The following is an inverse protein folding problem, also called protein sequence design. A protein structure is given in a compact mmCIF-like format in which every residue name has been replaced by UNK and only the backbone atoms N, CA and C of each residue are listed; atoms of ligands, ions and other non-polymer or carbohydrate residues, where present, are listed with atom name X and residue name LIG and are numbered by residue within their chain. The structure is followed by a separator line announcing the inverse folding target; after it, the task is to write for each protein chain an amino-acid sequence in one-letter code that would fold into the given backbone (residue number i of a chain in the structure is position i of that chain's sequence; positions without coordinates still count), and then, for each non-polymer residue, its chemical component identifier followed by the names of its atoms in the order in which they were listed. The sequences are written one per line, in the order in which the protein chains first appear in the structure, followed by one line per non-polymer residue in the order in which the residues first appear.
data_IF_076394324058
#
_entry.id   IF_076394324058
#
_cell.length_a   1.000
_cell.length_b   1.000
_cell.length_c   1.000
_cell.angle_alpha   90.00
_cell.angle_beta   90.00
_cell.angle_gamma   90.00
#
_symmetry.space_group_name_H-M   'P 1'
#
loop_
_entity.id
_entity.type
_entity.pdbx_description
1 polymer ?
#
# COMPACT_ATOMS: atom_id res chain seq x y z
N UNK A 1 -35.86 63.26 75.48
CA UNK A 1 -35.54 62.58 74.98
C UNK A 1 -34.02 62.77 74.29
N UNK A 2 -33.20 61.82 73.66
CA UNK A 2 -31.69 61.50 73.34
C UNK A 2 -30.99 60.30 74.47
N UNK A 3 -31.40 59.13 73.86
CA UNK A 3 -30.40 57.88 74.14
C UNK A 3 -29.72 57.52 72.96
N UNK A 4 -28.07 57.48 73.49
CA UNK A 4 -27.17 57.27 72.33
C UNK A 4 -27.00 56.04 72.32
N UNK A 5 -26.84 55.63 71.02
CA UNK A 5 -27.10 53.94 70.79
C UNK A 5 -25.59 53.85 70.75
N UNK A 6 -24.51 53.10 71.22
CA UNK A 6 -23.69 53.05 70.95
C UNK A 6 -23.93 51.61 70.06
N UNK A 7 -22.83 51.54 68.87
CA UNK A 7 -22.68 50.69 67.94
C UNK A 7 -21.41 49.49 68.14
N UNK A 8 -21.35 49.05 68.40
CA UNK A 8 -20.02 47.67 68.55
C UNK A 8 -19.76 47.42 67.19
N UNK A 9 -18.87 47.35 66.37
CA UNK A 9 -18.34 46.80 65.50
C UNK A 9 -17.88 45.30 65.90
N UNK A 10 -18.46 43.81 65.91
CA UNK A 10 -17.66 42.77 66.09
C UNK A 10 -17.44 42.58 64.83
N UNK A 11 -16.48 42.54 64.33
CA UNK A 11 -15.00 41.87 63.03
C UNK A 11 -15.14 40.87 63.87
N UNK A 12 -15.83 39.33 62.92
CA UNK A 12 -16.23 38.00 63.36
C UNK A 12 -14.81 37.99 62.35
N UNK A 13 -13.60 37.85 62.92
CA UNK A 13 -12.39 36.99 62.25
C UNK A 13 -12.68 35.47 62.06
N UNK A 14 -13.12 35.07 60.68
CA UNK A 14 -13.30 33.64 60.39
C UNK A 14 -12.12 33.18 60.05
N UNK A 15 -10.99 31.82 61.18
CA UNK A 15 -10.03 31.48 60.70
C UNK A 15 -10.36 30.62 60.03
N UNK A 16 -10.50 30.42 58.40
CA UNK A 16 -10.01 29.74 57.52
C UNK A 16 -9.29 28.26 57.94
N UNK A 17 -9.09 27.78 58.65
CA UNK A 17 -8.41 26.70 58.67
C UNK A 17 -8.07 25.89 57.53
N UNK A 18 -7.27 26.23 56.30
CA UNK A 18 -7.16 25.59 55.30
C UNK A 18 -6.48 23.94 55.93
N UNK A 19 -7.17 23.42 55.68
CA UNK A 19 -6.98 21.47 56.08
C UNK A 19 -5.74 21.45 54.77
N UNK A 20 -4.73 21.23 55.98
CA UNK A 20 -3.43 20.76 55.28
C UNK A 20 -3.43 19.82 54.22
N UNK A 21 -3.79 19.90 52.81
CA UNK A 21 -4.09 18.65 51.78
C UNK A 21 -3.00 18.11 51.61
N UNK A 22 -3.61 16.46 51.94
CA UNK A 22 -2.47 15.44 51.91
C UNK A 22 -2.34 14.81 50.54
N UNK A 23 -0.77 14.94 49.77
CA UNK A 23 -0.94 14.31 48.52
C UNK A 23 0.28 14.04 48.13
N UNK A 24 0.31 13.71 47.09
CA UNK A 24 2.35 13.30 46.85
C UNK A 24 2.61 14.71 46.56
N UNK A 25 3.52 14.78 47.19
CA UNK A 25 4.60 15.94 47.21
C UNK A 25 5.97 15.79 46.74
N UNK A 26 6.22 14.88 46.05
CA UNK A 26 7.47 14.48 45.01
C UNK A 26 6.83 15.52 43.58
N UNK A 27 7.47 16.62 43.05
CA UNK A 27 7.58 16.59 41.40
C UNK A 27 7.83 16.19 40.57
N UNK A 28 8.93 14.60 40.78
CA UNK A 28 9.18 13.79 39.89
C UNK A 28 8.06 12.72 39.63
N UNK A 29 6.95 12.55 40.66
CA UNK A 29 5.77 11.77 40.62
C UNK A 29 4.42 11.89 40.03
N UNK A 30 3.99 10.95 39.09
CA UNK A 30 2.89 11.17 38.38
C UNK A 30 1.72 11.84 38.74
N UNK A 31 1.60 11.52 39.76
CA UNK A 31 0.46 12.07 40.81
C UNK A 31 1.02 13.23 42.01
N UNK A 32 2.16 14.15 41.29
CA UNK A 32 2.48 14.92 42.13
C UNK A 32 1.17 16.28 42.65
N UNK A 33 0.84 16.78 43.73
CA UNK A 33 0.05 17.67 43.63
C UNK A 33 0.66 18.67 44.06
N UNK A 34 0.84 19.79 43.34
CA UNK A 34 1.37 21.09 43.60
C UNK A 34 0.68 21.58 45.18
N UNK A 35 -0.50 21.71 45.30
CA UNK A 35 -1.47 21.87 46.58
C UNK A 35 -1.08 21.16 48.02
N UNK A 36 -0.54 20.13 47.98
CA UNK A 36 -0.20 19.33 48.81
C UNK A 36 0.74 19.83 49.79
N UNK A 37 0.74 20.24 50.42
CA UNK A 37 1.62 20.44 51.92
C UNK A 37 2.50 19.69 52.94
N UNK A 38 1.46 18.41 52.76
CA UNK A 38 1.90 17.16 53.46
C UNK A 38 2.13 15.50 52.57
N UNK A 39 3.26 15.18 52.45
CA UNK A 39 3.27 13.84 51.92
C UNK A 39 2.39 13.03 52.73
N UNK A 40 1.57 11.87 51.82
CA UNK A 40 0.34 10.98 52.40
C UNK A 40 1.16 9.64 51.80
N UNK A 41 2.23 9.58 51.48
CA UNK A 41 3.09 7.60 50.92
C UNK A 41 2.36 7.87 49.41
N UNK A 42 0.98 8.31 48.84
CA UNK A 42 0.79 8.22 47.37
C UNK A 42 1.71 8.54 46.32
N UNK A 43 2.25 8.89 46.51
CA UNK A 43 3.57 9.25 45.05
C UNK A 43 3.82 7.73 44.41
N UNK A 44 3.54 7.87 43.06
CA UNK A 44 3.89 6.61 42.48
C UNK A 44 4.95 7.12 41.32
N UNK A 45 5.30 6.74 40.71
CA UNK A 45 6.61 6.88 39.11
C UNK A 45 6.48 6.11 38.84
N UNK A 46 6.67 6.22 36.92
CA UNK A 46 6.20 5.71 36.15
C UNK A 46 7.65 5.15 35.45
N UNK A 47 8.10 3.86 35.93
CA UNK A 47 9.50 3.59 35.08
C UNK A 47 8.80 2.83 33.78
N UNK A 48 9.59 3.63 33.09
CA UNK A 48 9.85 3.82 31.87
C UNK A 48 10.83 2.83 31.31
N UNK A 49 10.67 2.01 30.03
CA UNK A 49 11.64 1.12 29.55
C UNK A 49 12.87 1.64 29.55
N UNK A 50 13.89 0.85 30.15
CA UNK A 50 15.11 1.41 29.37
C UNK A 50 16.54 0.15 28.96
N UNK A 51 17.30 0.79 28.78
CA UNK A 51 18.58 -0.47 28.09
C UNK A 51 18.22 -0.69 26.65
N UNK A 52 17.28 0.03 25.90
CA UNK A 52 17.04 -0.16 24.58
C UNK A 52 18.36 -0.75 23.59
N UNK A 53 18.44 -1.51 23.45
CA UNK A 53 19.97 -2.27 22.31
C UNK A 53 18.68 -2.84 21.26
N UNK A 54 19.41 -2.52 19.78
CA UNK A 54 18.70 -3.10 18.85
C UNK A 54 19.87 -3.28 17.97
N UNK A 55 19.51 -4.07 17.01
CA UNK A 55 20.05 -4.29 15.37
C UNK A 55 19.81 -4.05 14.31
N UNK A 56 19.97 -3.29 13.49
CA UNK A 56 19.16 -3.51 12.22
C UNK A 56 20.19 -3.64 11.04
N UNK A 57 19.65 -5.03 10.18
CA UNK A 57 20.17 -5.55 9.40
C UNK A 57 19.41 -5.66 7.81
N UNK A 58 20.42 -5.46 6.42
CA UNK A 58 19.48 -5.45 5.30
C UNK A 58 20.84 -6.48 4.59
N UNK A 59 20.34 -7.36 3.94
CA UNK A 59 20.83 -8.26 2.99
C UNK A 59 21.32 -7.87 1.75
N UNK A 60 22.34 -7.42 0.96
CA UNK A 60 22.70 -6.70 -0.20
C UNK A 60 21.86 -6.65 -1.68
N UNK A 61 21.05 -5.84 -1.96
CA UNK A 61 20.32 -5.92 -3.16
C UNK A 61 18.68 -6.52 -2.72
N UNK A 62 19.01 -6.75 -1.53
CA UNK A 62 17.34 -7.44 -0.99
C UNK A 62 16.27 -6.33 -0.57
N UNK A 63 16.84 -5.59 -0.29
CA UNK A 63 15.40 -4.63 0.44
C UNK A 63 14.85 -5.19 1.67
N UNK A 64 15.13 -5.77 1.90
CA UNK A 64 14.79 -6.53 3.34
C UNK A 64 15.49 -5.88 4.08
N UNK A 65 14.96 -4.96 5.33
CA UNK A 65 15.67 -4.72 6.19
C UNK A 65 14.41 -5.09 7.61
N UNK A 66 16.31 -5.89 8.20
CA UNK A 66 15.06 -6.80 9.71
C UNK A 66 15.87 -5.68 10.64
N UNK A 67 14.73 -5.73 11.92
CA UNK A 67 15.34 -4.98 12.85
C UNK A 67 15.30 -5.68 14.27
N UNK A 68 15.60 -5.93 14.72
CA UNK A 68 16.05 -6.61 16.42
C UNK A 68 15.85 -5.68 17.50
N UNK A 69 15.12 -5.72 18.75
CA UNK A 69 15.25 -4.27 19.47
C UNK A 69 14.75 -5.58 21.15
N UNK A 70 15.53 -5.42 21.97
CA UNK A 70 15.81 -5.32 23.52
C UNK A 70 15.83 -4.43 24.27
N UNK A 71 14.83 -4.60 24.85
CA UNK A 71 14.95 -3.25 26.38
C UNK A 71 14.85 -3.96 27.75
N UNK A 72 14.23 -3.28 29.00
CA UNK A 72 14.34 -3.60 30.18
C UNK A 72 12.78 -3.00 30.60
N UNK A 73 11.72 -3.66 31.75
CA UNK A 73 10.29 -2.75 31.51
C UNK A 73 9.89 -2.75 30.51
N UNK A 74 9.41 -3.00 29.30
CA UNK A 74 9.03 -2.31 27.99
C UNK A 74 7.67 -3.86 28.42
N UNK A 75 6.85 -3.58 27.36
CA UNK A 75 4.95 -4.90 27.26
C UNK A 75 5.66 -4.89 25.94
N UNK A 76 6.13 -3.93 25.02
CA UNK A 76 5.86 -4.48 23.45
C UNK A 76 6.95 -3.32 22.95
N UNK A 77 7.32 -3.64 21.82
CA UNK A 77 8.29 -2.43 20.52
C UNK A 77 7.62 -2.01 19.80
N UNK A 78 7.56 -0.91 19.09
CA UNK A 78 7.16 -0.11 18.15
C UNK A 78 7.74 0.28 17.32
N UNK A 79 8.14 -0.50 15.84
CA UNK A 79 9.33 0.08 14.87
C UNK A 79 8.30 1.09 14.05
N UNK A 80 8.71 1.96 13.38
CA UNK A 80 8.38 2.77 12.55
C UNK A 80 9.71 3.08 11.55
N UNK A 81 8.82 2.50 9.87
CA UNK A 81 9.81 2.37 8.68
C UNK A 81 9.23 3.53 7.88
N UNK A 82 10.48 4.69 8.07
CA UNK A 82 10.20 5.75 7.11
C UNK A 82 10.37 5.53 5.68
N UNK A 83 9.59 5.75 4.74
CA UNK A 83 9.33 5.70 3.40
C UNK A 83 9.02 6.86 2.64
N UNK A 84 9.93 7.81 2.10
CA UNK A 84 9.82 8.97 1.74
C UNK A 84 8.77 9.80 3.13
N UNK A 85 7.19 10.32 2.28
CA UNK A 85 6.04 10.94 3.05
C UNK A 85 4.99 9.70 3.71
N UNK A 86 5.64 8.04 3.68
CA UNK A 86 4.87 7.25 4.11
C UNK A 86 5.80 6.43 5.32
N UNK A 87 4.65 6.37 6.12
CA UNK A 87 5.81 4.88 6.82
C UNK A 87 4.67 3.87 7.54
N UNK A 88 5.32 2.56 7.59
CA UNK A 88 5.03 1.42 8.39
C UNK A 88 5.42 1.46 9.60
N UNK A 89 3.77 1.21 10.23
CA UNK A 89 4.45 0.79 11.57
C UNK A 89 4.38 -0.80 12.07
N UNK A 90 4.95 -1.35 12.92
CA UNK A 90 5.22 -2.61 13.29
C UNK A 90 5.29 -3.03 14.73
N UNK A 91 4.17 -3.20 15.89
CA UNK A 91 3.88 -3.30 16.58
C UNK A 91 3.95 -4.66 17.29
N UNK A 92 5.21 -5.45 17.94
CA UNK A 92 5.48 -6.66 18.33
C UNK A 92 5.90 -6.57 19.81
N UNK A 93 5.95 -8.07 20.35
CA UNK A 93 6.32 -7.99 21.63
C UNK A 93 7.49 -9.23 21.60
N UNK A 94 8.04 -9.48 20.68
CA UNK A 94 9.14 -10.36 20.46
C UNK A 94 10.24 -9.85 20.24
N UNK A 95 9.84 -8.27 20.24
CA UNK A 95 11.13 -7.30 19.55
C UNK A 95 11.96 -7.41 18.09
N UNK A 96 10.98 -7.89 17.16
CA UNK A 96 11.44 -8.27 15.38
C UNK A 96 10.39 -7.84 14.92
N UNK A 97 11.27 -7.21 13.67
CA UNK A 97 9.94 -6.21 13.19
C UNK A 97 11.13 -6.56 11.64
N UNK A 98 10.66 -6.71 10.13
CA UNK A 98 10.75 -6.56 8.89
C UNK A 98 10.00 -5.64 8.24
N UNK A 99 10.94 -5.04 7.16
CA UNK A 99 10.09 -3.99 6.13
C UNK A 99 10.85 -3.64 5.23
N UNK A 100 10.25 -4.45 3.71
CA UNK A 100 10.87 -4.36 2.37
C UNK A 100 10.98 -2.35 1.70
N UNK A 101 12.26 -2.11 1.85
CA UNK A 101 12.21 -0.52 0.92
C UNK A 101 12.33 -1.52 -0.30
N UNK A 102 12.01 -0.79 -1.36
CA UNK A 102 11.90 -0.99 -2.90
C UNK A 102 12.70 -0.03 -4.01
N UNK A 103 13.18 0.67 -3.27
CA UNK A 103 14.33 1.67 -3.86
C UNK A 103 15.26 1.81 -3.17
N UNK A 104 16.65 2.24 -4.04
CA UNK A 104 17.89 2.43 -3.20
C UNK A 104 17.85 3.93 -2.35
N UNK A 105 18.29 3.73 -1.23
CA UNK A 105 17.75 5.18 -0.73
C UNK A 105 18.41 5.22 0.65
N UNK A 106 18.53 6.18 1.75
CA UNK A 106 18.87 6.04 3.07
C UNK A 106 17.43 6.09 3.76
N UNK A 107 17.29 5.58 4.71
CA UNK A 107 15.75 5.34 5.42
C UNK A 107 15.87 5.32 6.65
N UNK A 108 14.98 6.32 7.27
CA UNK A 108 15.03 6.35 8.63
C UNK A 108 14.02 5.33 9.60
N UNK A 109 15.01 5.27 10.69
CA UNK A 109 13.42 4.09 11.53
C UNK A 109 13.85 4.54 12.72
N UNK A 110 12.48 4.27 13.15
CA UNK A 110 12.18 4.91 14.76
C UNK A 110 12.13 3.55 15.39
N UNK A 111 12.49 3.33 16.60
CA UNK A 111 12.39 1.97 17.50
C UNK A 111 12.05 2.28 19.02
N UNK A 112 11.00 1.81 19.35
CA UNK A 112 10.44 2.20 20.51
C UNK A 112 9.92 0.70 21.35
N UNK A 113 10.69 1.17 22.63
CA UNK A 113 10.71 0.40 24.07
C UNK A 113 9.49 0.93 24.42
N UNK A 114 7.94 0.27 24.75
CA UNK A 114 6.71 0.67 24.97
C UNK A 114 6.43 0.03 26.60
N UNK A 115 6.11 1.27 27.12
CA UNK A 115 5.27 0.28 28.89
C UNK A 115 3.72 0.62 28.34
N UNK A 116 3.74 1.98 27.86
CA UNK A 116 2.51 1.70 26.66
C UNK A 116 2.33 2.58 25.50
N UNK A 117 1.03 3.29 24.93
CA UNK A 117 1.28 3.85 23.28
C UNK A 117 1.72 4.94 23.32
N UNK A 118 2.05 5.71 25.08
CA UNK A 118 2.14 7.27 25.37
C UNK A 118 3.23 7.13 26.08
N UNK A 119 3.66 6.07 26.39
CA UNK A 119 4.65 5.83 27.30
C UNK A 119 5.83 5.04 27.27
N UNK A 120 7.20 5.93 26.37
CA UNK A 120 8.21 4.88 25.67
C UNK A 120 9.32 5.88 25.97
N UNK A 121 10.26 4.82 25.25
CA UNK A 121 11.42 5.44 24.96
C UNK A 121 11.91 5.32 23.60
N UNK A 122 12.47 6.35 23.00
CA UNK A 122 12.68 6.06 21.63
C UNK A 122 14.18 6.58 20.65
N UNK A 123 14.91 5.61 19.81
CA UNK A 123 15.84 6.10 19.43
C UNK A 123 15.46 6.07 17.74
N UNK A 124 16.40 6.92 17.06
CA UNK A 124 16.39 6.93 16.02
C UNK A 124 17.42 7.00 14.91
N UNK A 125 17.52 5.92 13.96
CA UNK A 125 18.27 5.06 13.19
C UNK A 125 18.33 5.21 11.71
N UNK A 126 18.96 5.03 10.84
CA UNK A 126 19.25 4.90 9.75
C UNK A 126 19.27 3.93 8.75
N UNK A 127 18.91 3.39 7.69
CA UNK A 127 19.77 1.94 6.72
C UNK A 127 19.68 2.77 5.77
N UNK A 128 21.03 2.27 4.62
CA UNK A 128 21.20 2.29 3.30
C UNK A 128 20.84 1.16 2.69
N UNK A 129 19.90 1.27 2.67
CA UNK A 129 19.13 0.23 1.53
C UNK A 129 19.93 0.59 -0.08
N UNK A 130 20.56 -0.41 -0.54
CA UNK A 130 21.36 -0.23 -2.01
C UNK A 130 20.83 -1.56 -2.98
N UNK A 131 20.27 -0.80 -4.42
CA UNK A 131 20.28 -2.37 -4.98
C UNK A 131 21.14 -1.82 -6.57
N UNK A 132 21.46 -3.12 -6.86
CA UNK A 132 22.78 -2.74 -8.06
C UNK A 132 21.90 -2.43 -9.51
N UNK A 133 20.73 -2.25 -9.70
CA UNK A 133 19.81 -2.19 -10.96
C UNK A 133 19.26 -0.73 -11.21
N UNK A 134 19.35 -0.27 -11.03
CA UNK A 134 18.64 1.44 -11.33
C UNK A 134 17.76 1.50 -9.72
N UNK A 135 18.54 1.12 -9.06
CA UNK A 135 18.20 1.33 -7.27
C UNK A 135 16.99 0.47 -7.48
N UNK A 136 16.16 -0.58 -7.81
CA UNK A 136 15.34 -1.40 -7.37
C UNK A 136 15.81 -3.14 -7.31
N UNK A 137 15.21 -3.89 -6.63
CA UNK A 137 15.36 -5.08 -6.94
C UNK A 137 15.03 -5.71 -8.15
N UNK A 138 15.78 -5.79 -9.12
CA UNK A 138 15.36 -6.23 -10.30
C UNK A 138 15.30 -7.56 -10.82
N UNK A 139 15.43 -8.57 -9.72
CA UNK A 139 15.25 -9.73 -9.99
C UNK A 139 14.16 -10.16 -10.77
N UNK A 140 14.12 -11.73 -11.53
CA UNK A 140 13.23 -12.00 -12.10
C UNK A 140 12.81 -12.43 -13.69
N UNK A 141 12.00 -12.53 -13.85
CA UNK A 141 11.84 -12.78 -15.68
C UNK A 141 11.78 -11.55 -16.32
N UNK A 142 12.80 -11.69 -17.44
CA UNK A 142 12.74 -10.47 -18.49
C UNK A 142 12.36 -10.98 -19.88
N UNK A 143 11.45 -10.42 -20.81
CA UNK A 143 11.78 -10.80 -22.37
C UNK A 143 12.32 -9.76 -23.36
N UNK A 144 12.44 -10.26 -24.44
CA UNK A 144 13.57 -9.48 -25.36
C UNK A 144 12.94 -8.91 -26.01
N UNK A 145 13.47 -7.65 -26.73
CA UNK A 145 12.72 -6.67 -27.45
C UNK A 145 12.24 -7.39 -28.93
N UNK A 146 12.78 -8.49 -29.17
CA UNK A 146 12.62 -8.88 -30.48
C UNK A 146 11.63 -10.33 -30.51
N UNK A 147 10.73 -10.60 -31.38
CA UNK A 147 9.74 -11.89 -31.28
C UNK A 147 10.11 -12.60 -32.45
N UNK A 148 10.22 -13.89 -33.27
CA UNK A 148 9.80 -13.79 -34.51
C UNK A 148 8.93 -13.31 -35.10
N UNK A 149 8.53 -12.93 -36.45
CA UNK A 149 7.25 -12.11 -36.82
C UNK A 149 6.64 -11.12 -36.11
N UNK A 150 7.00 -10.79 -35.44
CA UNK A 150 6.53 -9.64 -34.98
C UNK A 150 7.27 -8.65 -34.65
N UNK A 151 7.22 -6.83 -34.78
CA UNK A 151 7.73 -5.81 -34.38
C UNK A 151 7.27 -5.16 -33.61
N UNK A 152 8.05 -4.68 -32.40
CA UNK A 152 8.20 -3.83 -31.21
C UNK A 152 7.20 -2.19 -31.77
N UNK A 153 6.01 -2.35 -31.68
CA UNK A 153 5.51 -0.75 -32.56
C UNK A 153 5.30 0.19 -31.06
N UNK A 154 5.29 0.01 -30.22
CA UNK A 154 4.91 0.89 -28.87
C UNK A 154 5.36 -0.15 -27.33
N UNK A 155 6.04 1.04 -26.70
CA UNK A 155 5.83 0.87 -25.09
C UNK A 155 6.80 1.94 -24.48
N UNK A 156 6.66 1.45 -23.09
CA UNK A 156 6.45 2.53 -21.91
C UNK A 156 7.51 1.92 -21.20
N UNK A 157 8.91 2.61 -21.13
CA UNK A 157 10.02 1.94 -20.38
C UNK A 157 10.27 2.73 -18.70
N UNK A 158 9.79 3.89 -18.46
CA UNK A 158 9.57 4.31 -17.39
C UNK A 158 10.96 5.19 -17.01
N UNK A 159 11.24 5.55 -17.75
CA UNK A 159 13.07 5.87 -17.71
C UNK A 159 12.66 7.56 -17.81
N UNK A 160 11.78 8.00 -17.58
CA UNK A 160 11.31 9.53 -16.83
C UNK A 160 11.34 9.74 -15.46
N UNK A 161 11.21 10.84 -15.17
CA UNK A 161 11.40 11.41 -13.98
C UNK A 161 9.68 11.46 -13.51
N UNK A 162 8.75 11.32 -14.43
CA UNK A 162 7.29 11.55 -14.35
C UNK A 162 6.61 10.89 -15.48
N UNK A 163 5.16 10.63 -15.22
CA UNK A 163 4.36 9.57 -15.96
C UNK A 163 4.26 10.45 -17.44
N UNK A 164 4.22 9.85 -18.43
CA UNK A 164 4.44 10.41 -19.58
C UNK A 164 3.27 11.29 -19.99
N UNK A 165 2.98 11.97 -21.48
CA UNK A 165 1.76 12.40 -21.70
C UNK A 165 0.66 11.17 -22.33
N UNK A 166 1.08 10.19 -22.29
CA UNK A 166 0.39 9.04 -23.10
C UNK A 166 -0.36 8.72 -22.18
N UNK A 167 -0.34 8.59 -20.69
CA UNK A 167 -1.04 8.48 -19.49
C UNK A 167 -2.05 9.64 -18.57
N UNK A 168 -2.76 9.24 -18.15
CA UNK A 168 -3.89 9.97 -17.12
C UNK A 168 -4.81 8.66 -15.78
N UNK A 169 -4.44 9.78 -15.29
CA UNK A 169 -5.24 9.17 -13.67
C UNK A 169 -6.67 9.36 -13.78
N UNK A 170 -7.25 8.72 -13.73
CA UNK A 170 -8.67 8.47 -13.30
C UNK A 170 -8.53 8.17 -11.57
N UNK A 171 -9.61 9.50 -11.49
CA UNK A 171 -9.39 10.14 -9.64
C UNK A 171 -11.12 9.79 -9.04
N UNK A 172 -10.46 9.70 -7.62
CA UNK A 172 -11.46 8.90 -6.91
C UNK A 172 -12.11 7.49 -6.57
N UNK A 173 -13.41 7.17 -6.17
CA UNK A 173 -13.89 5.91 -6.01
C UNK A 173 -14.86 5.85 -7.21
N UNK A 174 -14.96 6.02 -8.26
CA UNK A 174 -15.60 5.58 -9.30
C UNK A 174 -17.62 6.20 -8.88
N UNK A 175 -18.09 5.24 -9.35
CA UNK A 175 -19.24 4.82 -9.12
C UNK A 175 -19.86 3.65 -8.11
N UNK A 176 -19.87 3.46 -7.30
CA UNK A 176 -20.33 2.15 -6.47
C UNK A 176 -19.16 1.50 -6.39
N UNK A 177 -17.73 2.44 -5.99
CA UNK A 177 -17.00 1.67 -5.91
C UNK A 177 -15.89 1.01 -6.86
N UNK A 178 -16.11 2.04 -7.95
CA UNK A 178 -15.59 0.92 -9.26
C UNK A 178 -16.56 0.14 -10.36
N UNK A 179 -17.86 0.18 -9.38
CA UNK A 179 -18.80 -1.10 -9.77
C UNK A 179 -18.48 -2.41 -8.73
N UNK A 180 -17.68 -2.27 -8.12
CA UNK A 180 -16.90 -3.43 -7.06
C UNK A 180 -16.85 -3.04 -5.44
N UNK A 181 -17.43 -2.21 -5.11
CA UNK A 181 -17.41 -2.08 -3.93
C UNK A 181 -15.95 -1.53 -3.57
N UNK A 182 -14.91 -1.41 -4.46
CA UNK A 182 -13.81 -1.06 -4.13
C UNK A 182 -13.95 0.48 -2.90
N UNK A 183 -12.84 0.35 -2.08
CA UNK A 183 -12.54 1.01 -0.73
C UNK A 183 -11.66 2.43 -1.19
N UNK A 184 -10.70 2.26 -2.27
CA UNK A 184 -10.19 3.57 -2.63
C UNK A 184 -10.51 4.46 -2.63
N UNK A 185 -9.59 5.55 -2.85
CA UNK A 185 -10.08 6.89 -3.55
C UNK A 185 -8.53 6.98 -4.22
N UNK A 186 -8.61 6.74 -5.64
CA UNK A 186 -7.80 6.90 -6.52
C UNK A 186 -7.24 8.17 -6.96
N UNK A 187 -5.65 8.48 -6.68
CA UNK A 187 -5.48 9.76 -6.66
C UNK A 187 -3.60 9.90 -7.56
N UNK A 188 -3.46 10.93 -8.28
CA UNK A 188 -2.33 11.13 -8.77
C UNK A 188 -1.17 10.77 -7.99
N UNK A 189 -0.76 11.24 -6.57
CA UNK A 189 -0.08 11.14 -5.12
C UNK A 189 0.67 10.08 -5.01
N UNK A 190 -0.35 8.74 -5.35
CA UNK A 190 -0.15 7.37 -5.43
C UNK A 190 0.48 6.46 -6.54
N UNK A 191 0.74 7.79 -7.94
CA UNK A 191 1.93 7.50 -8.70
C UNK A 191 3.23 7.84 -8.52
N UNK A 192 4.11 7.17 -9.33
CA UNK A 192 5.61 7.64 -9.09
C UNK A 192 6.47 7.15 -10.20
N UNK A 193 7.05 8.13 -11.18
CA UNK A 193 8.11 7.38 -12.21
C UNK A 193 9.36 8.16 -11.96
N UNK A 194 10.21 7.09 -11.45
CA UNK A 194 11.60 7.31 -11.39
C UNK A 194 12.50 5.93 -11.38
N UNK A 195 13.98 6.28 -11.71
CA UNK A 195 14.90 4.61 -11.89
C UNK A 195 14.48 4.02 -12.90
N UNK A 196 13.29 4.11 -13.90
CA UNK A 196 13.15 3.42 -14.74
C UNK A 196 11.71 2.34 -14.70
N UNK A 197 11.55 2.60 -13.72
CA UNK A 197 10.28 1.86 -12.98
C UNK A 197 8.80 3.16 -12.58
N UNK A 198 7.47 2.02 -12.89
CA UNK A 198 6.87 2.93 -12.58
C UNK A 198 6.03 2.23 -11.28
N UNK A 199 5.52 3.41 -9.71
CA UNK A 199 5.05 2.81 -9.11
C UNK A 199 3.47 3.27 -8.82
N UNK A 200 2.69 1.96 -8.87
CA UNK A 200 1.49 2.29 -7.94
C UNK A 200 1.68 2.08 -6.47
N UNK A 201 1.14 3.05 -5.53
CA UNK A 201 1.14 2.59 -4.39
C UNK A 201 0.18 3.21 -3.65
N UNK A 202 -0.54 1.54 -2.72
CA UNK A 202 -1.98 1.51 -2.50
C UNK A 202 -1.74 1.98 -0.67
N UNK A 203 -2.17 2.87 -0.20
CA UNK A 203 -2.34 3.22 1.37
C UNK A 203 -2.72 3.33 2.40
N UNK A 204 -3.07 2.93 3.93
CA UNK A 204 -3.88 3.38 4.43
C UNK A 204 -3.74 5.11 4.84
N UNK A 205 -4.69 5.72 4.37
CA UNK A 205 -4.70 6.99 4.70
C UNK A 205 -6.05 7.82 4.31
N UNK A 206 -6.43 8.83 5.46
CA UNK A 206 -7.45 9.17 5.41
C UNK A 206 -7.69 10.38 4.36
N UNK A 207 -8.40 9.96 3.00
CA UNK A 207 -8.63 11.60 1.69
C UNK A 207 -9.97 11.33 1.52
N UNK A 208 -10.64 12.12 1.25
CA UNK A 208 -11.65 12.59 0.84
C UNK A 208 -12.68 11.36 1.37
N UNK A 209 -13.17 11.49 2.26
CA UNK A 209 -13.71 10.68 3.31
C UNK A 209 -13.95 8.76 2.84
N UNK A 210 -12.29 8.60 2.77
CA UNK A 210 -11.89 7.10 2.34
C UNK A 210 -10.94 6.72 2.68
N UNK A 211 -10.88 5.65 3.20
CA UNK A 211 -9.78 5.20 4.49
C UNK A 211 -8.37 4.55 3.84
N UNK A 212 -8.51 4.60 2.27
CA UNK A 212 -7.61 4.12 1.56
C UNK A 212 -7.09 5.30 0.42
N UNK A 213 -5.80 5.08 -0.25
CA UNK A 213 -5.84 5.80 -1.27
C UNK A 213 -4.64 4.81 -2.28
N UNK A 214 -5.08 5.23 -3.35
CA UNK A 214 -4.53 4.78 -4.90
C UNK A 214 -4.26 4.85 -5.86
N UNK A 215 -3.82 4.58 -7.00
CA UNK A 215 -3.60 4.84 -8.14
C UNK A 215 -4.40 4.26 -9.49
N UNK A 216 -5.22 4.57 -10.14
CA UNK A 216 -5.51 4.22 -11.30
C UNK A 216 -5.11 5.07 -12.67
N UNK A 217 -4.31 4.52 -13.60
CA UNK A 217 -3.84 5.32 -14.53
C UNK A 217 -4.37 4.58 -16.23
N UNK A 218 -4.59 4.90 -17.12
CA UNK A 218 -5.19 4.79 -18.27
C UNK A 218 -4.58 5.56 -19.53
N UNK A 219 -4.08 4.50 -20.47
CA UNK A 219 -3.28 5.37 -21.24
C UNK A 219 -4.81 6.25 -22.06
N UNK A 220 -4.18 7.42 -23.09
CA UNK A 220 -4.80 8.28 -23.52
C UNK A 220 -4.69 8.05 -25.20
N UNK A 221 -5.77 7.75 -25.63
CA UNK A 221 -6.31 6.88 -27.25
C UNK A 221 -6.18 6.01 -27.20
N UNK A 222 -5.76 5.54 -28.77
CA UNK A 222 -5.38 4.70 -29.39
C UNK A 222 -3.58 4.62 -29.55
N UNK A 223 -2.84 4.42 -28.40
CA UNK A 223 -1.48 4.79 -27.98
C UNK A 223 -0.70 2.97 -28.88
N UNK A 224 -1.60 2.06 -28.99
CA UNK A 224 -1.89 0.79 -29.42
C UNK A 224 -3.02 0.59 -30.18
N UNK A 225 -3.14 -0.50 -31.20
CA UNK A 225 -4.01 -0.30 -31.59
C UNK A 225 -4.15 -1.96 -31.85
N UNK A 226 -5.85 -2.80 -31.87
CA UNK A 226 -5.49 -4.19 -32.12
C UNK A 226 -4.77 -5.10 -32.50
N UNK A 227 -4.79 -6.44 -31.86
CA UNK A 227 -4.23 -7.21 -32.13
C UNK A 227 -2.27 -7.21 -31.70
N UNK A 228 -1.47 -8.53 -31.39
CA UNK A 228 -0.34 -8.49 -31.24
C UNK A 228 0.36 -8.82 -29.47
N UNK A 229 1.16 -9.02 -29.63
CA UNK A 229 1.96 -9.53 -28.57
C UNK A 229 1.99 -8.31 -27.49
N UNK A 230 1.68 -8.21 -26.27
CA UNK A 230 1.27 -7.73 -25.04
C UNK A 230 2.30 -8.29 -24.17
N UNK A 231 3.80 -7.35 -23.24
CA UNK A 231 4.38 -7.75 -22.30
C UNK A 231 4.29 -6.90 -21.39
N UNK A 232 3.92 -7.00 -20.33
CA UNK A 232 4.34 -6.40 -19.25
C UNK A 232 5.19 -6.85 -17.78
N UNK A 233 6.10 -6.29 -17.93
CA UNK A 233 6.85 -6.83 -16.44
C UNK A 233 6.56 -5.90 -15.32
N UNK A 234 6.31 -6.92 -14.26
CA UNK A 234 5.86 -6.18 -12.98
C UNK A 234 6.09 -7.35 -11.89
N UNK A 235 6.40 -6.43 -10.58
CA UNK A 235 6.20 -6.91 -9.29
C UNK A 235 4.43 -6.51 -8.37
N UNK A 236 3.86 -7.66 -7.43
CA UNK A 236 3.26 -7.09 -7.39
C UNK A 236 2.83 -6.93 -6.11
N UNK A 237 1.84 -5.67 -5.46
CA UNK A 237 1.49 -5.99 -4.16
C UNK A 237 1.34 -6.92 -3.51
N UNK A 238 0.98 -7.41 -1.86
CA UNK A 238 0.36 -8.61 -1.43
C UNK A 238 -0.61 -8.47 -0.20
N UNK A 239 -1.07 -9.38 0.34
CA UNK A 239 -2.11 -8.99 1.66
C UNK A 239 -3.64 -8.92 1.66
N UNK A 240 -4.33 -9.67 2.67
CA UNK A 240 -5.52 -9.30 2.52
C UNK A 240 -6.45 -8.09 1.47
N UNK A 241 -7.28 -8.23 1.14
CA UNK A 241 -7.84 -6.78 0.40
C UNK A 241 -7.13 -5.91 -0.67
N UNK A 242 -5.81 -6.30 -0.96
CA UNK A 242 -5.07 -5.51 -2.21
C UNK A 242 -5.67 -6.46 -3.50
N UNK A 243 -6.14 -5.44 -4.42
CA UNK A 243 -6.41 -6.30 -5.68
C UNK A 243 -5.52 -5.48 -6.90
N UNK A 244 -4.44 -5.56 -7.26
CA UNK A 244 -3.54 -5.46 -8.45
C UNK A 244 -4.21 -6.11 -9.45
N UNK A 245 -4.46 -5.02 -10.45
CA UNK A 245 -4.52 -5.13 -12.11
C UNK A 245 -3.68 -4.63 -13.06
N UNK A 246 -3.67 -5.08 -14.03
CA UNK A 246 -3.11 -4.82 -15.27
C UNK A 246 -3.61 -5.46 -16.92
N UNK A 247 -5.02 -4.26 -16.93
CA UNK A 247 -5.70 -5.08 -17.69
C UNK A 247 -6.01 -4.08 -19.17
N UNK A 248 -7.21 -4.00 -20.00
CA UNK A 248 -7.41 -3.68 -21.34
C UNK A 248 -8.74 -3.02 -21.14
N UNK A 249 -9.45 -2.43 -21.58
CA UNK A 249 -11.12 -2.07 -22.04
C UNK A 249 -11.05 -1.43 -23.29
N UNK A 250 -11.90 -2.38 -24.02
CA UNK A 250 -12.70 -1.60 -25.34
C UNK A 250 -12.48 0.14 -25.56
N UNK A 251 -11.62 0.56 -26.78
CA UNK A 251 -12.11 2.24 -27.22
C UNK A 251 -13.51 2.68 -27.50
N UNK A 252 -14.19 2.02 -27.36
CA UNK A 252 -16.25 2.31 -27.71
C UNK A 252 -16.86 2.04 -26.36
N UNK A 253 -16.03 1.66 -25.14
CA UNK A 253 -16.87 1.63 -24.22
C UNK A 253 -17.74 3.04 -24.03
N UNK A 254 -17.30 4.67 -24.16
CA UNK A 254 -17.87 5.39 -24.20
C UNK A 254 -19.24 5.48 -25.17
N UNK A 255 -19.16 4.73 -25.94
CA UNK A 255 -20.87 4.13 -27.46
C UNK A 255 -21.31 3.20 -27.05
N UNK A 256 -20.58 2.20 -26.35
CA UNK A 256 -21.49 0.99 -26.09
C UNK A 256 -21.66 0.24 -24.78
N UNK A 257 -20.86 1.34 -23.75
CA UNK A 257 -20.73 1.04 -22.49
C UNK A 257 -20.44 -0.78 -22.45
N UNK A 258 -19.40 -1.26 -21.17
CA UNK A 258 -19.53 -2.65 -20.24
C UNK A 258 -20.62 -3.37 -19.89
N UNK A 259 -20.22 -4.39 -20.66
CA UNK A 259 -19.31 -5.22 -20.96
C UNK A 259 -19.59 -5.59 -21.89
N UNK A 260 -20.54 -4.76 -23.07
CA UNK A 260 -20.34 -4.92 -24.55
C UNK A 260 -19.36 -4.23 -25.27
N UNK A 261 -18.30 -3.14 -24.53
CA UNK A 261 -17.06 -2.52 -25.23
C UNK A 261 -15.96 -3.93 -25.18
N UNK A 262 -15.98 -4.78 -24.17
CA UNK A 262 -14.98 -5.84 -23.83
C UNK A 262 -13.81 -5.18 -23.03
N UNK A 263 -13.38 -6.38 -22.36
CA UNK A 263 -12.40 -5.86 -21.34
C UNK A 263 -11.35 -7.63 -21.46
N UNK A 264 -10.38 -6.91 -21.32
CA UNK A 264 -9.45 -8.18 -20.78
C UNK A 264 -7.95 -7.81 -19.72
N UNK A 265 -8.11 -8.39 -19.36
CA UNK A 265 -7.40 -8.93 -17.66
C UNK A 265 -6.01 -9.53 -18.13
N UNK A 266 -5.21 -8.71 -18.44
CA UNK A 266 -3.58 -9.53 -18.64
C UNK A 266 -3.07 -10.40 -17.38
N UNK A 267 -3.54 -9.24 -16.10
CA UNK A 267 -3.20 -9.62 -15.38
C UNK A 267 -4.29 -9.03 -13.91
N UNK A 268 -4.80 -9.87 -13.22
CA UNK A 268 -5.15 -9.57 -12.03
C UNK A 268 -4.97 -10.96 -10.81
N UNK A 269 -5.04 -9.87 -9.43
CA UNK A 269 -4.34 -10.99 -8.47
C UNK A 269 -5.44 -10.57 -6.81
N UNK A 270 -5.79 -11.28 -6.46
CA UNK A 270 -6.45 -10.99 -5.32
C UNK A 270 -5.62 -11.28 -4.10
N UNK A 271 -4.66 -10.52 -3.36
CA UNK A 271 -4.13 -10.33 -2.23
C UNK A 271 -4.91 -11.18 -1.13
N UNK A 272 -4.16 -11.53 -0.28
CA UNK A 272 -4.65 -12.30 1.31
C UNK A 272 -4.05 -14.12 1.76
N UNK A 273 -4.84 -14.58 2.21
CA UNK A 273 -3.91 -15.84 2.78
C UNK A 273 -4.27 -16.69 1.68
N UNK A 274 -3.58 -18.29 2.08
CA UNK A 274 -3.84 -19.12 0.98
C UNK A 274 -2.44 -19.04 -0.15
N UNK A 275 -3.57 -19.58 -1.07
CA UNK A 275 -2.69 -19.52 -2.36
C UNK A 275 -3.32 -17.57 -2.95
N UNK A 276 -3.36 -16.78 -2.41
CA UNK A 276 -3.88 -15.51 -2.90
C UNK A 276 -3.04 -14.79 -3.54
N UNK A 277 -1.94 -14.48 -2.60
CA UNK A 277 -0.76 -13.74 -3.16
C UNK A 277 0.38 -14.24 -3.97
N UNK A 278 0.03 -15.85 -4.65
CA UNK A 278 0.93 -16.76 -5.27
C UNK A 278 0.38 -17.08 -6.67
N UNK A 279 -1.11 -16.74 -6.54
CA UNK A 279 -2.36 -17.01 -8.04
C UNK A 279 -2.46 -15.52 -8.48
N UNK A 280 -2.58 -15.26 -10.06
CA UNK A 280 -2.83 -14.32 -10.70
C UNK A 280 -3.84 -14.98 -11.96
N UNK A 281 -5.09 -14.49 -11.90
CA UNK A 281 -5.83 -14.81 -13.03
C UNK A 281 -5.66 -13.73 -14.43
N UNK A 282 -6.35 -14.59 -15.76
CA UNK A 282 -6.19 -13.95 -17.04
C UNK A 282 -7.56 -14.23 -17.26
N UNK A 283 -8.46 -13.12 -17.43
CA UNK A 283 -9.66 -13.46 -18.33
C UNK A 283 -10.21 -12.22 -18.95
N UNK A 284 -11.29 -12.91 -19.74
CA UNK A 284 -11.92 -11.68 -20.37
C UNK A 284 -13.41 -11.84 -20.35
N UNK A 285 -13.96 -10.78 -20.32
CA UNK A 285 -15.44 -10.11 -20.28
C UNK A 285 -16.10 -9.15 -21.55
N UNK A 286 -17.24 -9.80 -21.61
CA UNK A 286 -17.73 -9.55 -23.07
C UNK A 286 -19.34 -9.73 -22.47
N UNK A 287 -20.78 -8.97 -23.80
CA UNK A 287 -21.83 -9.06 -23.59
C UNK A 287 -22.09 -10.29 -24.41
N UNK A 288 -22.94 -11.49 -23.99
CA UNK A 288 -23.38 -12.44 -24.56
C UNK A 288 -24.61 -12.90 -23.67
N UNK A 289 -25.81 -12.13 -24.23
CA UNK A 289 -27.62 -12.08 -23.30
C UNK A 289 -27.47 -11.55 -21.81
N UNK A 290 -26.25 -10.89 -21.52
CA UNK A 290 -25.74 -10.23 -20.56
C UNK A 290 -24.32 -10.21 -20.52
N UNK A 291 -23.86 -9.83 -19.10
CA UNK A 291 -22.44 -10.38 -18.98
C UNK A 291 -22.16 -11.57 -18.95
N UNK A 292 -20.97 -12.23 -19.34
CA UNK A 292 -20.18 -13.40 -19.70
C UNK A 292 -18.70 -12.96 -19.53
N UNK A 293 -17.99 -13.93 -19.18
CA UNK A 293 -16.43 -14.28 -18.69
C UNK A 293 -16.02 -15.17 -18.99
N UNK A 294 -14.65 -15.36 -19.33
CA UNK A 294 -13.69 -16.71 -19.68
C UNK A 294 -12.82 -16.07 -19.03
N UNK A 295 -11.74 -17.07 -18.03
CA UNK A 295 -10.49 -16.81 -17.55
C UNK A 295 -9.91 -18.10 -16.89
N UNK A 296 -9.00 -18.02 -16.28
CA UNK A 296 -8.78 -18.87 -15.30
C UNK A 296 -7.20 -18.42 -14.08
N UNK A 297 -6.68 -18.68 -13.10
CA UNK A 297 -5.82 -19.32 -12.09
C UNK A 297 -4.65 -19.39 -12.88
N UNK A 298 -3.63 -18.86 -12.66
CA UNK A 298 -1.90 -19.31 -12.64
C UNK A 298 -1.02 -18.83 -11.23
N UNK A 299 -0.94 -19.95 -10.85
CA UNK A 299 -0.28 -20.04 -9.48
C UNK A 299 1.44 -20.15 -9.57
N UNK A 300 2.31 -19.32 -8.92
CA UNK A 300 3.46 -19.86 -8.16
C UNK A 300 3.59 -21.55 -7.31
N UNK A 301 4.41 -22.23 -7.82
CA UNK A 301 4.93 -23.22 -7.24
C UNK A 301 5.43 -22.99 -5.86
N UNK A 302 5.92 -22.18 -5.38
CA UNK A 302 6.56 -21.25 -4.15
C UNK A 302 6.78 -19.89 -3.77
N UNK A 303 6.67 -19.12 -2.96
CA UNK A 303 6.57 -17.88 -3.11
C UNK A 303 5.38 -16.49 -3.13
N UNK A 304 5.72 -15.36 -3.41
CA UNK A 304 4.49 -14.72 -3.69
C UNK A 304 4.76 -13.98 -5.20
N UNK A 305 4.04 -13.29 -6.13
CA UNK A 305 4.49 -12.49 -7.07
C UNK A 305 5.11 -10.60 -6.06
N UNK A 306 5.16 -10.72 -5.23
CA UNK A 306 5.75 -9.62 -4.66
C UNK A 306 7.28 -10.12 -4.17
N UNK A 307 8.02 -11.16 -4.49
CA UNK A 307 9.44 -11.31 -4.13
C UNK A 307 10.28 -11.26 -5.26
N UNK A 308 9.24 -11.49 -6.94
CA UNK A 308 10.24 -10.93 -7.74
C UNK A 308 9.54 -10.26 -9.19
N UNK A 309 10.26 -9.84 -10.17
CA UNK A 309 9.29 -9.48 -11.07
C UNK A 309 8.93 -10.78 -11.97
N UNK A 310 8.01 -10.57 -12.66
CA UNK A 310 7.33 -11.41 -13.50
C UNK A 310 6.49 -10.71 -14.79
N UNK A 311 6.91 -11.59 -15.75
CA UNK A 311 6.68 -10.69 -17.45
C UNK A 311 4.96 -11.46 -17.13
N UNK A 312 3.87 -10.81 -17.34
CA UNK A 312 2.73 -11.31 -17.52
C UNK A 312 1.97 -10.50 -19.39
N UNK A 313 1.98 -11.58 -19.77
CA UNK A 313 1.77 -11.50 -21.18
C UNK A 313 0.39 -11.91 -21.97
N UNK A 314 -0.11 -11.13 -23.27
CA UNK A 314 -0.90 -11.83 -23.88
C UNK A 314 -0.58 -12.12 -24.87
N UNK A 315 -0.76 -13.38 -26.30
CA UNK A 315 -0.80 -13.19 -27.63
C UNK A 315 -2.12 -13.08 -28.22
N UNK A 316 -2.63 -11.87 -28.57
CA UNK A 316 -3.74 -11.37 -29.52
C UNK A 316 -3.51 -11.23 -30.39
N UNK A 317 -4.66 -12.09 -31.23
CA UNK A 317 -4.91 -12.90 -32.58
C UNK A 317 -6.36 -12.39 -33.17
N UNK A 318 -6.70 -12.65 -34.17
CA UNK A 318 -8.30 -12.86 -34.75
C UNK A 318 -9.08 -13.75 -34.37
N UNK A 319 -8.08 -14.70 -33.84
CA UNK A 319 -9.15 -16.13 -33.82
C UNK A 319 -8.31 -16.28 -31.91
N UNK A 320 -7.86 -15.94 -31.45
CA UNK A 320 -7.06 -16.35 -30.29
C UNK A 320 -6.70 -15.22 -29.28
N UNK A 321 -7.19 -15.05 -28.41
CA UNK A 321 -6.41 -14.72 -26.98
C UNK A 321 -5.94 -15.66 -26.18
N UNK A 322 -4.47 -15.51 -25.85
CA UNK A 322 -3.70 -16.15 -24.83
C UNK A 322 -2.57 -15.92 -24.32
N UNK A 323 -2.72 -16.26 -23.17
CA UNK A 323 -2.30 -15.62 -21.42
C UNK A 323 -1.19 -15.90 -20.95
N UNK A 324 0.25 -15.78 -20.71
CA UNK A 324 1.67 -16.25 -20.74
C UNK A 324 1.69 -15.93 -19.13
N UNK A 325 2.36 -16.70 -18.59
CA UNK A 325 3.50 -15.67 -17.48
C UNK A 325 4.89 -16.70 -17.94
N UNK A 326 5.68 -15.24 -18.13
CA UNK A 326 6.98 -16.07 -18.25
C UNK A 326 7.44 -16.59 -19.28
N UNK A 327 6.93 -16.27 -20.57
CA UNK A 327 6.62 -17.27 -21.08
C UNK A 327 6.05 -18.42 -21.47
N UNK A 328 5.40 -19.10 -20.22
CA UNK A 328 4.82 -19.87 -20.20
C UNK A 328 3.27 -19.74 -20.25
N UNK A 329 2.57 -20.21 -21.47
CA UNK A 329 1.53 -20.39 -21.48
C UNK A 329 0.67 -21.26 -20.68
N UNK A 330 -0.64 -20.30 -19.79
CA UNK A 330 -1.32 -20.77 -19.06
C UNK A 330 -3.22 -21.08 -19.06
N UNK A 331 -3.52 -20.30 -20.31
CA UNK A 331 -4.94 -19.71 -20.74
C UNK A 331 -5.12 -19.17 -21.79
N UNK A 332 -6.06 -19.80 -22.99
CA UNK A 332 -6.37 -19.77 -24.05
C UNK A 332 -7.74 -19.41 -23.92
N UNK A 333 -8.46 -18.51 -25.48
CA UNK A 333 -9.97 -18.76 -25.78
C UNK A 333 -9.72 -18.18 -27.37
N UNK A 334 -10.55 -19.07 -28.16
CA UNK A 334 -10.96 -18.58 -28.96
C UNK A 334 -12.43 -17.52 -29.09
N UNK A 335 -11.38 -16.36 -30.23
CA UNK A 335 -12.02 -15.25 -29.68
C UNK A 335 -12.88 -14.91 -30.98
N UNK A 336 -13.01 -15.91 -32.34
CA UNK A 336 -13.09 -15.97 -33.79
C UNK A 336 -14.73 -14.88 -33.57
N UNK A 337 -15.27 -15.61 -33.12
CA UNK A 337 -17.33 -14.73 -33.08
C UNK A 337 -17.31 -14.03 -31.94
N UNK A 338 -16.34 -13.93 -31.34
CA UNK A 338 -16.26 -12.21 -30.58
C UNK A 338 -16.48 -11.49 -30.08
N UNK A 339 -17.19 -10.52 -31.33
CA UNK A 339 -17.53 -9.36 -31.64
C UNK A 339 -16.43 -8.05 -30.66
N UNK A 340 -16.67 -8.11 -29.35
CA UNK A 340 -15.84 -7.63 -28.52
C UNK A 340 -14.59 -7.59 -28.84
N UNK A 341 -13.96 -8.19 -28.92
CA UNK A 341 -12.60 -8.45 -28.86
C UNK A 341 -11.76 -8.16 -30.19
N UNK A 342 -12.12 -7.52 -31.01
CA UNK A 342 -11.90 -7.14 -32.66
C UNK A 342 -12.04 -5.23 -32.44
N UNK A 343 -11.86 -4.98 -31.37
CA UNK A 343 -12.01 -3.58 -31.52
C UNK A 343 -10.27 -2.85 -31.03
N UNK A 344 -9.97 -1.83 -30.70
CA UNK A 344 -8.85 -1.39 -30.32
C UNK A 344 -9.43 -1.36 -28.98
N UNK A 345 -8.14 -1.35 -27.95
CA UNK A 345 -8.17 -1.32 -26.57
C UNK A 345 -7.42 -0.69 -25.93
N UNK A 346 -7.44 0.07 -25.03
CA UNK A 346 -6.38 0.88 -23.91
C UNK A 346 -6.23 0.37 -23.23
N UNK A 347 -5.07 0.58 -22.34
CA UNK A 347 -4.40 -0.04 -20.99
C UNK A 347 -5.30 0.44 -19.85
N UNK A 348 -5.16 -0.03 -18.68
CA UNK A 348 -5.38 0.12 -17.18
C UNK A 348 -4.42 0.00 -16.73
N UNK A 349 -3.74 0.36 -15.53
CA UNK A 349 -2.95 -0.16 -14.14
C UNK A 349 -3.75 0.58 -13.25
N UNK A 350 -4.16 -0.20 -12.09
CA UNK A 350 -4.11 0.00 -10.80
C UNK A 350 -3.60 -1.11 -9.82
N UNK A 351 -4.14 -0.52 -8.54
CA UNK A 351 -4.20 -1.19 -7.14
C UNK A 351 -5.42 -1.11 -6.81
N UNK A 352 -6.61 -1.71 -6.58
CA UNK A 352 -7.85 -1.72 -5.84
C UNK A 352 -8.06 -2.22 -4.25
N UNK A 353 -8.51 -1.81 -3.86
CA UNK A 353 -8.21 -1.60 -2.38
C UNK A 353 -9.67 -2.11 -1.82
N UNK A 354 -9.32 -3.08 -1.05
CA UNK A 354 -11.03 -3.74 -1.01
C UNK A 354 -12.02 -4.43 -2.22
N UNK A 355 -13.35 -4.98 -2.30
CA UNK A 355 -13.97 -5.10 -3.25
C UNK A 355 -14.89 -6.31 -2.77
N UNK A 356 -15.93 -6.42 -3.71
CA UNK A 356 -16.45 -7.85 -3.88
C UNK A 356 -16.07 -9.43 -4.23
N UNK A 357 -14.67 -9.03 -4.61
CA UNK A 357 -13.67 -10.45 -5.01
C UNK A 357 -12.83 -10.40 -3.81
N UNK A 358 -11.95 -9.50 -3.66
CA UNK A 358 -10.75 -9.68 -2.44
C UNK A 358 -11.10 -9.53 -1.32
N UNK A 359 -12.47 -9.08 -0.71
CA UNK A 359 -12.72 -8.64 0.54
C UNK A 359 -12.07 -7.33 0.67
N UNK A 360 -12.57 -7.13 1.92
CA UNK A 360 -11.87 -5.88 2.97
C UNK A 360 -10.67 -6.12 3.46
N UNK A 361 -9.28 -5.14 3.74
CA UNK A 361 -8.06 -5.38 4.34
C UNK A 361 -8.72 -5.39 5.64
N UNK A 362 -7.91 -6.79 6.17
CA UNK A 362 -8.00 -6.83 7.27
C UNK A 362 -6.45 -6.20 8.32
N UNK A 363 -6.48 -6.77 9.77
CA UNK A 363 -5.60 -6.72 10.87
C UNK A 363 -4.13 -7.46 10.35
N UNK A 364 -4.10 -7.89 9.67
CA UNK A 364 -3.00 -8.75 8.74
C UNK A 364 -2.67 -8.29 7.23
N UNK A 365 -3.32 -7.11 7.19
CA UNK A 365 -3.18 -6.30 5.81
C UNK A 365 -1.78 -5.94 6.03
N UNK A 366 -1.36 -5.13 6.03
CA UNK A 366 0.06 -4.57 6.47
C UNK A 366 0.16 -3.49 4.89
N UNK A 367 -0.06 -1.78 5.32
CA UNK A 367 0.16 -0.76 4.49
C UNK A 367 1.58 -0.52 4.15
N UNK A 368 1.98 0.43 3.63
CA UNK A 368 1.66 0.77 2.15
C UNK A 368 1.95 -0.96 1.54
N UNK A 369 1.33 -1.02 -0.03
CA UNK A 369 1.73 -1.54 -0.61
C UNK A 369 1.83 -1.43 -2.11
N UNK A 370 2.90 -2.18 -3.06
CA UNK A 370 3.36 -0.91 -3.87
C UNK A 370 3.33 -1.81 -5.09
N UNK A 371 2.75 -1.71 -6.37
CA UNK A 371 2.65 -2.56 -7.62
C UNK A 371 3.87 -1.76 -8.15
N UNK A 372 4.91 -2.44 -8.53
CA UNK A 372 6.01 -1.86 -9.63
C UNK A 372 6.11 -2.75 -10.83
N UNK A 373 6.25 -1.53 -12.51
CA UNK A 373 6.09 -1.98 -13.42
C UNK A 373 7.72 -1.59 -14.06
N UNK A 374 8.23 -2.65 -14.58
CA UNK A 374 9.34 -2.14 -15.39
C UNK A 374 9.41 -1.83 -16.71
N UNK A 375 8.50 -2.36 -17.29
CA UNK A 375 8.13 -2.17 -18.61
C UNK A 375 6.67 -2.33 -18.93
N UNK A 376 5.71 -1.55 -20.43
CA UNK A 376 4.96 -1.98 -20.91
C UNK A 376 5.51 -2.62 -22.15
N UNK A 377 5.15 -3.48 -22.89
CA UNK A 377 5.91 -3.41 -24.53
C UNK A 377 5.08 -4.16 -25.67
N UNK A 378 4.38 -3.49 -26.48
CA UNK A 378 3.69 -3.74 -27.64
C UNK A 378 4.01 -4.45 -28.73
N UNK A 379 3.98 -5.66 -29.42
CA UNK A 379 4.74 -6.15 -30.92
C UNK A 379 3.58 -6.82 -31.54
N UNK A 380 3.75 -6.37 -32.77
CA UNK A 380 2.61 -6.68 -33.81
C UNK A 380 3.59 -6.94 -35.05
#
# INVERSE_FOLDING_TARGET
MKRNIVVFNLLLLVFLFAKCEKGCTDPNAENYNPDAKKENGSCYYINLPSNLNYDITNAANSGLVEVTATAANENFFTFVFLDGTDSTIVTTVNGEASYSYFMSGTYIIKIRANLSSSQFIEVIDSVSVTFNSGGVNNIGYTTPLNYPNYTLTWQDEFNGTSLSSEWTHEIGNGSWGWGNNELQYYRQQNTNVENGYLTIRAKQEYYGGFNYTSSRIITKGNVFNTYGRIDIRAKLPYGQGLWPALWMLGENIYSVSWPTCGEIDIMEMVGGTGYNDRTIHGTVHWEDNGHASYGGPNSLSSGRFADEFHVFSIIWTPSSIVWLRDDIQYKSIDITNLSAFHNDFFFIFNVAVGGNWPGSPDASTVFPQTMIVDYVRVFQ
#
